data_IF_109345161293
#
_entry.id   IF_109345161293
#
_cell.length_a   1.000
_cell.length_b   1.000
_cell.length_c   1.000
_cell.angle_alpha   90.00
_cell.angle_beta   90.00
_cell.angle_gamma   90.00
#
_symmetry.space_group_name_H-M   'P 1'
#
loop_
_entity.id
_entity.type
_entity.pdbx_description
1 polymer ?
#
# COMPACT_ATOMS: atom_id res chain seq x y z
N UNK A 1 -16.10 -22.06 8.94
CA UNK A 1 -15.92 -21.80 7.25
C UNK A 1 -16.83 -20.53 6.78
N UNK A 2 -17.83 -20.34 8.58
CA UNK A 2 -18.56 -19.44 8.57
C UNK A 2 -18.00 -17.91 8.78
N UNK A 3 -17.06 -17.93 9.49
CA UNK A 3 -15.57 -17.10 9.88
C UNK A 3 -15.05 -16.12 8.99
N UNK A 4 -15.01 -16.84 8.51
CA UNK A 4 -13.84 -15.80 6.78
C UNK A 4 -14.43 -15.41 6.08
N UNK A 5 -16.29 -15.50 6.06
CA UNK A 5 -17.05 -14.79 5.25
C UNK A 5 -17.59 -13.58 5.67
N UNK A 6 -17.68 -13.47 7.12
CA UNK A 6 -18.76 -12.65 7.49
C UNK A 6 -16.81 -11.90 7.46
N UNK A 7 -15.57 -11.76 8.18
CA UNK A 7 -14.68 -11.06 7.90
C UNK A 7 -14.64 -10.61 6.72
N UNK A 8 -14.57 -11.01 5.61
CA UNK A 8 -14.26 -10.24 4.45
C UNK A 8 -15.33 -9.48 4.38
N UNK A 9 -16.98 -9.52 4.19
CA UNK A 9 -17.72 -9.04 3.70
C UNK A 9 -18.04 -7.34 4.89
N UNK A 10 -17.24 -7.92 5.86
CA UNK A 10 -17.06 -6.76 6.77
C UNK A 10 -16.10 -5.92 6.27
N UNK A 11 -15.00 -6.16 6.01
CA UNK A 11 -13.76 -5.88 5.31
C UNK A 11 -14.58 -4.63 3.92
N UNK A 12 -15.35 -5.73 3.51
CA UNK A 12 -15.33 -5.03 1.89
C UNK A 12 -16.40 -3.79 2.13
N UNK A 13 -17.42 -3.55 3.47
CA UNK A 13 -17.94 -3.02 3.96
C UNK A 13 -17.36 -1.57 4.57
N UNK A 14 -16.50 -2.10 4.81
CA UNK A 14 -15.94 -0.66 5.55
C UNK A 14 -14.94 -0.18 4.47
N UNK A 15 -14.61 -0.54 3.51
CA UNK A 15 -13.78 -0.29 2.08
C UNK A 15 -14.80 0.97 1.54
N UNK A 16 -15.66 0.48 1.64
CA UNK A 16 -16.86 1.04 1.13
C UNK A 16 -17.69 2.59 1.85
N UNK A 17 -17.38 2.01 3.04
CA UNK A 17 -17.98 3.14 3.64
C UNK A 17 -16.81 4.68 3.58
N UNK A 18 -15.35 3.74 3.79
CA UNK A 18 -14.14 5.15 3.72
C UNK A 18 -14.32 5.75 2.45
N UNK A 19 -14.53 5.09 1.25
CA UNK A 19 -14.48 5.54 0.00
C UNK A 19 -16.21 6.47 0.28
N UNK A 20 -16.83 6.42 0.71
CA UNK A 20 -18.06 7.73 0.28
C UNK A 20 -18.26 8.57 1.94
N UNK A 21 -17.92 7.82 2.94
CA UNK A 21 -17.68 9.12 4.47
C UNK A 21 -16.07 9.62 4.50
N UNK A 22 -15.53 9.00 4.64
CA UNK A 22 -14.34 8.83 5.39
C UNK A 22 -13.63 8.05 6.44
N UNK A 23 -12.70 8.11 7.23
CA UNK A 23 -11.88 7.11 8.09
C UNK A 23 -12.47 7.40 9.11
N UNK A 24 -12.86 9.01 9.34
CA UNK A 24 -12.97 9.91 10.39
C UNK A 24 -14.46 9.31 11.26
N UNK A 25 -15.43 9.27 9.86
CA UNK A 25 -16.78 8.88 10.39
C UNK A 25 -17.04 7.39 10.08
N UNK A 26 -16.11 6.94 9.87
CA UNK A 26 -16.50 4.99 10.21
C UNK A 26 -16.60 4.85 11.20
N UNK A 27 -18.03 3.77 11.78
CA UNK A 27 -18.06 3.40 13.08
C UNK A 27 -18.12 1.99 12.87
N UNK A 28 -17.41 0.97 13.71
CA UNK A 28 -17.90 -0.48 13.56
C UNK A 28 -19.16 -0.95 13.67
N UNK A 29 -20.11 -0.32 14.25
CA UNK A 29 -21.76 -0.39 13.78
C UNK A 29 -21.90 -0.21 12.62
N UNK A 30 -21.58 0.59 11.68
CA UNK A 30 -22.19 1.21 10.44
C UNK A 30 -21.85 0.10 9.33
N UNK A 31 -20.29 0.11 9.73
CA UNK A 31 -19.84 -1.34 9.28
C UNK A 31 -20.35 -2.71 9.11
N UNK A 32 -21.14 -2.88 10.72
CA UNK A 32 -22.07 -4.48 10.71
C UNK A 32 -23.24 -4.06 9.91
N UNK A 33 -24.00 -2.98 10.24
CA UNK A 33 -25.08 -2.86 9.33
C UNK A 33 -25.04 -2.86 7.78
N UNK A 34 -23.97 -1.91 7.01
CA UNK A 34 -23.69 -2.07 5.75
C UNK A 34 -23.34 -3.82 5.59
N UNK A 35 -22.81 -4.51 6.42
CA UNK A 35 -22.38 -5.90 5.83
C UNK A 35 -23.13 -6.90 6.12
N UNK A 36 -24.74 -6.35 6.61
CA UNK A 36 -25.62 -7.08 7.30
C UNK A 36 -25.67 -8.25 7.96
N UNK A 37 -24.24 -7.60 8.83
CA UNK A 37 -24.28 -8.75 10.10
C UNK A 37 -24.61 -8.38 11.61
N UNK A 38 -24.69 -8.52 12.76
CA UNK A 38 -24.49 -8.26 13.80
C UNK A 38 -23.41 -7.26 14.29
N UNK A 39 -23.75 -6.24 15.42
CA UNK A 39 -22.61 -6.20 15.80
C UNK A 39 -21.96 -6.45 16.67
N UNK A 40 -22.25 -7.94 17.26
CA UNK A 40 -21.66 -8.34 18.41
C UNK A 40 -20.94 -9.44 17.37
N UNK A 41 -21.53 -9.57 16.21
CA UNK A 41 -20.25 -9.92 15.30
C UNK A 41 -19.24 -9.13 15.00
N UNK A 42 -19.46 -8.08 14.53
CA UNK A 42 -17.96 -6.81 14.13
C UNK A 42 -17.65 -7.15 15.17
N UNK A 43 -17.38 -6.81 16.66
CA UNK A 43 -17.07 -6.39 17.51
C UNK A 43 -15.98 -7.80 18.02
N UNK A 44 -16.73 -8.86 18.20
CA UNK A 44 -16.44 -10.13 17.69
C UNK A 44 -14.84 -10.48 16.99
N UNK A 45 -15.26 -10.01 15.53
CA UNK A 45 -14.24 -10.41 14.92
C UNK A 45 -12.75 -8.81 14.73
N UNK A 46 -12.82 -7.97 14.59
CA UNK A 46 -12.48 -7.08 15.12
C UNK A 46 -12.15 -6.46 16.38
N UNK A 47 -12.48 -5.99 17.29
CA UNK A 47 -12.70 -5.55 18.26
C UNK A 47 -13.25 -4.19 18.57
N UNK A 48 -12.56 -3.29 17.22
CA UNK A 48 -12.75 -1.91 17.18
C UNK A 48 -12.59 -1.44 15.90
N UNK A 49 -12.51 0.33 15.87
CA UNK A 49 -12.62 0.80 14.65
C UNK A 49 -11.76 0.06 14.12
N UNK A 50 -10.18 0.34 14.82
CA UNK A 50 -8.67 0.49 14.51
C UNK A 50 -8.65 -1.32 13.98
N UNK A 51 -8.80 -2.13 14.49
CA UNK A 51 -9.04 -3.25 14.22
C UNK A 51 -9.65 -3.95 12.50
N UNK A 52 -10.94 -3.17 12.16
CA UNK A 52 -11.69 -2.74 11.21
C UNK A 52 -10.00 -2.13 9.90
N UNK A 53 -10.11 -1.17 10.21
CA UNK A 53 -8.84 -0.64 9.75
C UNK A 53 -7.60 -1.11 9.43
N UNK A 54 -6.99 -1.99 9.90
CA UNK A 54 -6.25 -2.98 9.98
C UNK A 54 -6.32 -3.57 8.73
N UNK A 55 -7.59 -4.64 8.80
CA UNK A 55 -7.89 -5.50 7.81
C UNK A 55 -7.95 -4.81 6.85
N UNK A 56 -8.57 -3.67 6.38
CA UNK A 56 -8.75 -2.95 5.25
C UNK A 56 -7.53 -2.79 4.60
N UNK A 57 -6.63 -2.04 5.21
CA UNK A 57 -5.13 -1.45 4.99
C UNK A 57 -4.75 -3.00 4.48
N UNK A 58 -4.76 -3.79 5.61
CA UNK A 58 -3.78 -5.24 4.89
C UNK A 58 -4.53 -5.77 3.81
N UNK A 59 -6.06 -5.76 3.33
CA UNK A 59 -6.76 -5.94 1.81
C UNK A 59 -5.72 -5.18 1.04
N UNK A 60 -6.37 -4.26 1.15
CA UNK A 60 -5.81 -2.96 -0.11
C UNK A 60 -4.19 -3.25 -0.84
N UNK A 61 -3.15 -3.22 0.59
CA UNK A 61 -2.13 -3.34 0.25
C UNK A 61 -1.58 -4.82 -0.46
N UNK A 62 -2.76 -6.04 -0.12
CA UNK A 62 -2.02 -7.02 -0.65
C UNK A 62 -2.87 -6.81 -2.49
N UNK A 63 -4.11 -6.24 -2.80
CA UNK A 63 -4.37 -5.68 -4.14
C UNK A 63 -3.71 -4.82 -4.60
N UNK A 64 -2.99 -4.06 -3.87
CA UNK A 64 -2.05 -2.84 -4.59
C UNK A 64 -0.47 -3.47 -5.28
N UNK A 65 0.30 -4.85 -4.16
CA UNK A 65 1.10 -5.59 -4.77
C UNK A 65 0.73 -6.05 -6.09
N UNK A 66 -0.44 -7.13 -5.89
CA UNK A 66 -0.82 -7.72 -7.16
C UNK A 66 -0.73 -6.61 -8.58
N UNK A 67 -1.77 -5.69 -8.52
CA UNK A 67 -1.72 -4.68 -9.38
C UNK A 67 -0.26 -4.31 -9.93
N UNK A 68 0.69 -3.90 -8.90
CA UNK A 68 2.09 -3.40 -9.45
C UNK A 68 3.21 -4.60 -10.24
N UNK A 69 2.45 -5.68 -9.55
CA UNK A 69 3.79 -6.96 -10.14
C UNK A 69 2.98 -7.01 -11.55
N UNK A 70 1.77 -6.51 -11.73
CA UNK A 70 1.09 -6.78 -13.50
C UNK A 70 2.26 -6.87 -14.66
N UNK A 71 2.53 -8.01 -15.39
CA UNK A 71 3.68 -7.97 -16.30
C UNK A 71 5.07 -7.88 -15.63
N UNK A 72 5.36 -8.20 -14.44
CA UNK A 72 6.92 -8.26 -14.25
C UNK A 72 7.46 -9.65 -14.79
N UNK A 73 8.50 -9.60 -15.20
CA UNK A 73 9.30 -10.38 -16.05
C UNK A 73 10.43 -10.46 -14.85
N UNK A 74 10.69 -11.25 -14.07
CA UNK A 74 12.28 -11.73 -13.09
C UNK A 74 13.65 -11.47 -13.95
N UNK A 75 13.17 -11.98 -15.48
CA UNK A 75 14.65 -12.11 -16.43
C UNK A 75 14.88 -10.56 -17.10
N UNK A 76 13.93 -9.92 -16.93
CA UNK A 76 14.11 -8.00 -17.31
C UNK A 76 15.39 -7.91 -16.78
N UNK A 77 16.04 -6.66 -17.11
CA UNK A 77 16.83 -5.73 -16.22
C UNK A 77 16.25 -4.90 -15.15
N UNK A 78 17.23 -4.78 -14.25
CA UNK A 78 16.82 -4.24 -13.17
C UNK A 78 16.09 -3.01 -13.29
N UNK A 79 16.66 -2.19 -14.34
CA UNK A 79 16.44 -0.45 -15.01
C UNK A 79 14.48 -0.71 -15.43
N UNK A 80 14.39 -2.12 -16.17
CA UNK A 80 12.97 -2.73 -16.67
C UNK A 80 12.01 -2.87 -15.20
N UNK A 81 12.33 -3.64 -14.87
CA UNK A 81 11.69 -3.85 -13.66
C UNK A 81 11.40 -2.94 -12.44
N UNK A 82 11.99 -1.91 -12.33
CA UNK A 82 11.78 -0.91 -11.32
C UNK A 82 11.00 0.26 -11.88
N UNK A 83 11.18 0.25 -13.77
CA UNK A 83 10.14 1.35 -14.07
C UNK A 83 8.73 0.54 -14.25
N UNK A 84 8.26 -0.90 -14.44
CA UNK A 84 6.91 -1.33 -14.41
C UNK A 84 6.81 -1.14 -12.95
N UNK A 85 7.54 -1.58 -12.13
CA UNK A 85 6.92 -1.46 -10.70
C UNK A 85 6.33 -0.12 -10.21
N UNK A 86 7.30 0.86 -10.16
CA UNK A 86 6.76 2.32 -9.67
C UNK A 86 5.62 2.83 -10.84
N UNK A 87 5.99 2.62 -12.21
CA UNK A 87 4.68 3.19 -12.87
C UNK A 87 3.56 2.43 -12.77
N UNK A 88 3.72 1.29 -12.32
CA UNK A 88 1.58 0.33 -11.93
C UNK A 88 1.66 0.77 -10.46
N UNK A 89 2.79 1.45 -9.62
CA UNK A 89 2.65 1.72 -8.18
C UNK A 89 1.75 2.98 -8.41
N UNK A 90 2.14 3.75 -9.10
CA UNK A 90 1.85 5.60 -8.92
C UNK A 90 0.61 5.24 -9.88
N UNK A 91 0.17 5.07 -10.94
CA UNK A 91 -1.34 4.41 -11.53
C UNK A 91 -1.88 4.00 -10.83
N UNK A 92 -2.13 2.56 -9.61
CA UNK A 92 -2.70 2.02 -8.49
C UNK A 92 -3.31 3.12 -7.42
N UNK A 93 -2.45 3.81 -6.76
CA UNK A 93 -2.50 4.87 -5.95
C UNK A 93 -3.37 5.97 -6.64
N UNK A 94 -2.65 6.49 -7.34
CA UNK A 94 -3.63 8.04 -8.09
C UNK A 94 -5.00 7.47 -8.44
N UNK A 95 -5.43 5.75 -8.86
CA UNK A 95 -6.93 5.49 -9.18
C UNK A 95 -7.41 4.59 -7.99
N UNK A 96 -6.68 4.66 -6.80
CA UNK A 96 -7.54 3.79 -6.19
C UNK A 96 -8.46 4.97 -5.12
N UNK A 97 -9.46 4.60 -5.32
CA UNK A 97 -10.91 5.70 -4.53
C UNK A 97 -10.79 6.20 -2.98
N UNK A 98 -10.28 5.54 -2.47
CA UNK A 98 -10.23 4.86 -0.42
C UNK A 98 -8.94 5.85 -0.54
N UNK A 99 -7.82 5.35 -1.44
CA UNK A 99 -6.51 6.22 -0.66
C UNK A 99 -6.70 7.51 -1.31
N UNK A 100 -7.25 7.75 -2.75
CA UNK A 100 -7.22 9.36 -3.04
C UNK A 100 -8.60 9.99 -1.90
N UNK A 101 -9.83 9.56 -1.24
CA UNK A 101 -10.11 9.96 -0.66
C UNK A 101 -9.89 10.51 0.89
N UNK A 102 -8.86 9.64 1.31
CA UNK A 102 -8.02 10.18 2.44
C UNK A 102 -7.24 10.99 2.79
N UNK A 103 -6.29 10.22 1.17
CA UNK A 103 -5.29 11.39 0.77
C UNK A 103 -6.15 13.15 0.86
N UNK A 104 -6.90 13.64 0.19
CA UNK A 104 -7.75 14.75 -0.03
C UNK A 104 -8.17 15.04 0.75
N UNK A 105 -8.71 14.46 1.74
CA UNK A 105 -9.94 14.91 3.01
C UNK A 105 -9.16 14.38 4.47
N UNK A 106 -8.38 13.78 4.38
CA UNK A 106 -8.00 13.21 5.85
C UNK A 106 -6.74 13.06 5.47
N UNK A 107 -5.46 13.75 5.22
CA UNK A 107 -3.98 13.26 4.69
C UNK A 107 -3.50 12.99 6.46
N UNK A 108 -3.96 12.95 7.82
CA UNK A 108 -3.66 12.96 9.01
C UNK A 108 -3.37 10.89 9.07
N UNK A 109 -4.55 10.86 8.00
CA UNK A 109 -4.63 8.89 8.46
C UNK A 109 -3.05 8.32 7.52
N UNK A 110 -3.11 9.31 6.43
CA UNK A 110 -1.90 8.52 5.67
C UNK A 110 -0.55 8.91 6.59
N UNK A 111 -0.59 9.84 7.38
CA UNK A 111 1.11 10.02 8.32
C UNK A 111 1.24 9.13 9.43
N UNK A 112 -0.19 8.87 9.83
CA UNK A 112 -0.28 7.76 10.90
C UNK A 112 -0.09 6.17 10.21
N UNK A 113 -0.12 6.13 9.19
CA UNK A 113 -0.14 4.58 8.51
C UNK A 113 1.15 4.52 8.32
N UNK A 114 2.31 6.04 7.71
CA UNK A 114 4.03 5.75 7.84
C UNK A 114 4.28 5.91 9.41
N UNK A 115 3.91 6.03 10.26
CA UNK A 115 4.55 5.80 12.15
C UNK A 115 4.26 5.03 12.38
N UNK A 116 5.38 4.05 13.64
CA UNK A 116 5.32 2.98 14.11
C UNK A 116 4.05 3.61 15.60
N UNK A 117 2.97 3.09 15.51
CA UNK A 117 1.82 3.60 16.48
C UNK A 117 1.49 2.40 17.12
N UNK A 118 1.63 2.57 18.90
CA UNK A 118 0.92 1.13 19.63
C UNK A 118 2.40 0.19 19.59
N UNK A 119 1.49 -0.64 19.46
CA UNK A 119 2.60 -2.18 19.78
C UNK A 119 3.26 -2.60 18.26
N UNK A 120 2.95 -1.80 17.30
CA UNK A 120 3.19 -2.08 15.74
C UNK A 120 4.46 -2.51 15.73
N UNK A 121 4.89 -3.46 15.07
CA UNK A 121 6.97 -3.36 14.96
C UNK A 121 7.47 -2.64 14.07
N UNK A 122 6.28 -2.72 12.75
CA UNK A 122 6.74 -2.17 11.40
C UNK A 122 5.58 -1.32 10.95
N UNK A 123 5.73 -0.34 10.63
CA UNK A 123 4.37 0.86 9.95
C UNK A 123 4.28 0.39 8.94
N UNK A 124 3.33 1.21 7.68
CA UNK A 124 2.75 0.46 6.59
C UNK A 124 4.00 0.82 5.25
N UNK A 125 5.16 1.72 5.49
CA UNK A 125 5.70 2.22 4.41
C UNK A 125 7.12 0.72 4.91
N UNK A 126 7.38 0.25 6.03
CA UNK A 126 8.33 -1.26 6.20
C UNK A 126 7.53 -2.57 5.92
N UNK A 127 6.39 -2.37 6.63
CA UNK A 127 5.32 -3.82 5.80
C UNK A 127 5.59 -4.07 3.85
N UNK A 128 5.66 -3.19 3.36
CA UNK A 128 5.66 -2.88 2.30
C UNK A 128 6.76 -2.90 1.72
N UNK A 129 7.89 -2.68 2.05
CA UNK A 129 9.10 -2.48 1.58
C UNK A 129 9.75 -3.52 1.88
N UNK A 130 9.54 -4.63 3.05
CA UNK A 130 9.98 -6.13 3.57
C UNK A 130 9.12 -6.90 1.90
N UNK A 131 8.17 -6.81 1.76
CA UNK A 131 7.06 -7.45 0.96
C UNK A 131 7.92 -7.53 -0.71
N UNK A 132 8.34 -6.48 -1.25
CA UNK A 132 8.97 -5.62 -2.20
C UNK A 132 10.53 -6.03 -2.07
N UNK A 133 11.19 -6.45 -1.22
CA UNK A 133 12.35 -7.06 -0.97
C UNK A 133 12.42 -8.47 -1.47
N UNK A 134 11.54 -9.34 -0.54
CA UNK A 134 11.39 -10.53 -0.64
C UNK A 134 11.35 -10.91 -1.98
N UNK A 135 10.43 -9.73 -2.96
CA UNK A 135 10.34 -10.19 -4.15
C UNK A 135 11.23 -9.87 -5.39
N UNK A 136 12.46 -9.50 -4.84
CA UNK A 136 13.37 -9.15 -5.51
C UNK A 136 14.60 -10.33 -6.19
N UNK A 137 14.62 -10.72 -7.68
CA UNK A 137 15.01 -12.22 -7.87
C UNK A 137 16.37 -12.30 -7.94
N UNK A 138 16.97 -10.89 -7.58
CA UNK A 138 18.83 -11.10 -7.21
C UNK A 138 18.77 -9.89 -6.91
N UNK A 139 19.70 -10.08 -5.62
CA UNK A 139 20.86 -8.50 -5.22
C UNK A 139 21.79 -8.17 -6.29
N UNK A 140 22.48 -9.07 -7.42
CA UNK A 140 23.68 -8.61 -7.52
C UNK A 140 23.60 -7.36 -8.11
N UNK A 141 22.41 -7.40 -9.10
CA UNK A 141 22.79 -5.82 -9.71
C UNK A 141 22.24 -4.26 -8.28
N UNK A 142 21.62 -4.64 -7.34
CA UNK A 142 21.48 -3.55 -6.41
C UNK A 142 23.08 -3.01 -5.97
N UNK A 143 23.09 -1.34 -5.28
CA UNK A 143 23.79 -0.75 -4.70
C UNK A 143 23.74 -0.85 -3.76
N UNK A 144 22.11 -1.09 -2.85
CA UNK A 144 22.24 -1.18 -1.85
C UNK A 144 21.34 -2.50 -0.98
N UNK A 145 21.29 -3.09 0.25
CA UNK A 145 20.75 -4.26 0.60
C UNK A 145 19.47 -3.77 -0.03
N UNK A 146 18.96 -5.32 -0.36
CA UNK A 146 17.04 -5.63 -0.97
C UNK A 146 16.56 -4.61 -0.16
N UNK A 147 16.54 -4.28 1.32
CA UNK A 147 15.14 -3.84 1.82
C UNK A 147 15.59 -2.05 1.56
N UNK A 148 16.43 -1.83 1.93
CA UNK A 148 16.89 -0.40 1.82
C UNK A 148 16.52 0.01 0.07
N UNK A 149 16.71 -0.44 -1.05
CA UNK A 149 16.83 -0.67 -2.15
C UNK A 149 14.96 -0.48 -2.56
N UNK A 150 14.40 -1.34 -1.57
CA UNK A 150 13.00 -1.64 -1.90
C UNK A 150 12.29 -0.09 -0.93
N UNK A 151 12.60 0.00 0.38
CA UNK A 151 12.13 1.46 0.96
C UNK A 151 12.73 2.69 0.54
N UNK A 152 13.44 2.53 -0.47
CA UNK A 152 14.20 3.70 -1.47
C UNK A 152 12.91 3.74 -2.50
N UNK A 153 12.38 2.41 -3.76
CA UNK A 153 11.77 2.83 -4.01
C UNK A 153 10.37 3.43 -3.48
N UNK A 154 9.52 2.26 -2.21
CA UNK A 154 8.20 2.81 -1.58
C UNK A 154 8.21 4.38 -1.47
N UNK A 155 9.29 4.64 -0.53
CA UNK A 155 9.09 6.01 0.18
C UNK A 155 9.21 7.01 -1.64
N UNK A 156 9.85 6.69 -2.12
CA UNK A 156 9.74 7.70 -3.68
C UNK A 156 8.09 7.70 -4.27
N UNK A 157 7.75 6.21 -4.13
CA UNK A 157 6.38 6.26 -5.31
C UNK A 157 5.31 6.90 -4.04
N UNK A 158 5.42 6.69 -2.63
CA UNK A 158 4.51 7.22 -1.79
C UNK A 158 4.60 9.07 -1.95
N UNK A 159 5.87 9.28 -1.95
CA UNK A 159 5.60 10.67 -1.86
C UNK A 159 5.69 11.27 -3.01
N UNK A 160 5.18 10.88 -4.15
CA UNK A 160 5.08 11.62 -5.24
C UNK A 160 3.35 10.98 -5.86
N UNK A 161 2.70 9.75 -5.12
CA UNK A 161 1.61 9.40 -4.56
C UNK A 161 0.35 10.68 -4.23
N UNK A 162 0.77 11.36 -3.15
CA UNK A 162 0.85 12.30 -2.28
C UNK A 162 0.47 13.67 -2.50
N UNK A 163 1.82 13.41 -3.26
CA UNK A 163 2.06 15.21 -3.57
C UNK A 163 2.30 15.23 -5.45
N UNK A 164 1.26 15.29 -5.93
CA UNK A 164 0.49 15.60 -7.34
C UNK A 164 1.74 16.29 -8.51
N UNK A 165 2.13 17.44 -7.87
CA UNK A 165 2.48 18.15 -8.46
C UNK A 165 3.82 18.25 -8.95
N UNK A 166 4.74 17.14 -9.56
CA UNK A 166 5.60 17.51 -9.36
C UNK A 166 6.38 17.75 -11.28
N UNK A 167 7.61 17.97 -11.34
CA UNK A 167 8.05 18.50 -12.42
C UNK A 167 8.76 17.29 -13.02
N UNK A 168 8.43 15.89 -12.56
CA UNK A 168 9.34 14.90 -13.47
C UNK A 168 7.62 13.96 -13.31
N UNK A 169 7.80 13.45 -14.84
CA UNK A 169 6.98 12.11 -15.09
C UNK A 169 7.10 10.76 -14.36
N UNK A 170 6.15 10.05 -14.46
CA UNK A 170 6.16 8.81 -13.64
C UNK A 170 7.64 7.88 -14.21
N UNK A 171 8.11 8.23 -15.46
CA UNK A 171 9.29 7.34 -16.00
C UNK A 171 10.21 8.16 -15.56
N UNK A 172 10.56 9.43 -15.61
CA UNK A 172 11.64 10.15 -14.64
C UNK A 172 11.73 10.24 -13.50
N UNK A 173 10.89 9.95 -12.83
CA UNK A 173 10.68 9.57 -11.26
C UNK A 173 11.29 7.95 -11.12
N UNK A 174 10.93 6.87 -12.26
CA UNK A 174 11.04 5.76 -11.91
C UNK A 174 12.52 4.93 -12.43
N UNK A 175 13.26 6.05 -13.65
CA UNK A 175 14.62 6.01 -14.04
C UNK A 175 15.85 6.52 -12.84
N UNK A 176 15.20 7.89 -12.00
CA UNK A 176 16.11 8.46 -10.74
C UNK A 176 16.05 7.21 -9.55
N UNK A 177 14.72 7.03 -9.47
CA UNK A 177 14.86 5.59 -8.23
C UNK A 177 16.18 4.49 -9.05
N UNK A 178 15.36 4.20 -10.06
CA UNK A 178 16.55 2.56 -10.60
C UNK A 178 17.88 2.95 -10.39
N UNK A 179 17.98 4.59 -11.37
CA UNK A 179 19.90 4.76 -11.23
C UNK A 179 20.42 5.14 -9.31
N UNK A 180 19.37 5.31 -8.59
CA UNK A 180 19.96 5.33 -6.89
C UNK A 180 19.92 3.97 -6.53
N UNK A 181 18.94 3.06 -6.83
CA UNK A 181 19.40 1.68 -6.25
C UNK A 181 20.13 1.04 -7.08
N UNK A 182 21.10 1.20 -8.14
CA UNK A 182 22.26 -0.05 -9.06
C UNK A 182 23.55 0.28 -8.88
N UNK A 183 23.80 -0.54 -8.73
CA UNK A 183 25.71 -0.36 -8.98
C UNK A 183 25.91 0.60 -10.02
N UNK A 184 26.66 0.84 -10.11
CA UNK A 184 27.36 2.05 -10.82
C UNK A 184 27.67 1.09 -11.97
N UNK A 185 27.52 1.18 -13.94
CA UNK A 185 28.36 0.44 -14.45
C UNK A 185 29.23 0.68 -14.60
N UNK A 186 30.60 -0.66 -14.75
CA UNK A 186 31.75 -0.55 -14.45
C UNK A 186 32.60 0.06 -16.04
N UNK A 187 32.87 0.55 -15.97
CA UNK A 187 33.42 0.95 -17.16
C UNK A 187 35.01 0.30 -17.38
#
# INVERSE_FOLDING_TARGET
>A
MANTRSSSQLVDAALELIIEAGVDRLTLSQVAERAGVSRATAYREFGDKDGVLAAVAQQEIGAMIVATMAGFDPQADLTTQVTLVVTNALRYLRGHRAFVRVRDHEPHWLLYAGLPIGNARMNVVQTVAAMVAAAIPSPDPLALPPLAAAEVVVRTVLSHALIEDSALTDQEVAQAVSRAISKPAIS
#
